data_IF_268366766367
#
_entry.id   IF_268366766367
#
_cell.length_a   1.000
_cell.length_b   1.000
_cell.length_c   1.000
_cell.angle_alpha   90.00
_cell.angle_beta   90.00
_cell.angle_gamma   90.00
#
_symmetry.space_group_name_H-M   'P 1'
#
loop_
_entity.id
_entity.type
_entity.pdbx_description
1 polymer ?
#
# COMPACT_ATOMS: atom_id res chain seq x y z
N UNK A 1 4.54 -8.63 32.48
CA UNK A 1 3.13 -9.35 31.05
C UNK A 1 4.15 -8.73 29.92
N UNK A 2 4.50 -9.87 28.82
CA UNK A 2 5.21 -9.61 27.93
C UNK A 2 4.71 -9.06 26.71
N UNK A 3 4.90 -8.16 26.18
CA UNK A 3 4.54 -7.52 25.18
C UNK A 3 3.96 -8.77 23.73
N UNK A 4 2.98 -8.89 23.76
CA UNK A 4 2.87 -9.88 21.91
C UNK A 4 3.89 -9.48 21.35
N UNK A 5 4.73 -10.34 20.72
CA UNK A 5 5.83 -10.13 19.58
C UNK A 5 4.62 -10.22 18.15
N UNK A 6 4.12 -9.07 17.99
CA UNK A 6 3.47 -9.45 16.33
C UNK A 6 4.30 -9.63 15.51
N UNK A 7 3.95 -10.73 14.98
CA UNK A 7 4.96 -11.40 13.79
C UNK A 7 4.09 -11.07 12.46
N UNK A 8 4.40 -10.03 12.18
CA UNK A 8 4.03 -9.16 11.17
C UNK A 8 5.55 -9.21 10.29
N UNK A 9 5.93 -10.20 9.94
CA UNK A 9 7.64 -9.91 9.25
C UNK A 9 7.16 -9.50 8.31
N UNK A 10 8.48 -7.78 8.15
CA UNK A 10 7.76 -7.19 7.18
C UNK A 10 9.52 -6.93 6.43
N UNK A 11 9.58 -6.97 5.45
CA UNK A 11 10.54 -7.14 4.43
C UNK A 11 10.61 -5.45 3.81
N UNK A 12 11.84 -5.16 3.79
CA UNK A 12 12.51 -4.47 2.73
C UNK A 12 12.66 -4.84 1.31
N UNK A 13 12.12 -3.83 0.58
CA UNK A 13 12.15 -4.08 -1.17
C UNK A 13 13.02 -2.96 -1.50
N UNK A 14 13.55 -3.06 -2.75
CA UNK A 14 14.52 -2.04 -3.26
C UNK A 14 13.42 -1.61 -4.86
N UNK A 15 13.13 -1.18 -5.37
CA UNK A 15 12.37 -0.88 -6.89
C UNK A 15 12.94 0.26 -7.38
N UNK A 16 12.89 -0.01 -8.71
CA UNK A 16 13.13 1.17 -9.50
C UNK A 16 11.94 1.97 -10.41
N UNK A 17 11.44 3.04 -10.22
CA UNK A 17 10.93 3.57 -10.64
C UNK A 17 11.10 4.98 -11.73
N UNK A 18 10.23 4.86 -12.52
CA UNK A 18 10.01 6.03 -13.45
C UNK A 18 9.73 7.66 -12.22
N UNK A 19 10.58 8.85 -12.57
CA UNK A 19 10.40 9.84 -11.44
C UNK A 19 9.24 10.05 -11.43
N UNK A 20 8.24 10.29 -12.41
CA UNK A 20 6.93 10.87 -12.54
C UNK A 20 6.12 9.71 -11.63
N UNK A 21 6.44 8.32 -11.71
CA UNK A 21 5.61 7.68 -10.29
C UNK A 21 6.24 7.50 -8.88
N UNK A 22 7.33 8.65 -8.60
CA UNK A 22 7.86 8.59 -7.17
C UNK A 22 7.14 10.50 -6.88
N UNK A 23 6.79 10.86 -7.78
CA UNK A 23 6.34 12.34 -8.29
C UNK A 23 4.84 11.55 -7.00
N UNK A 24 4.14 11.16 -8.25
CA UNK A 24 2.55 10.82 -7.79
C UNK A 24 2.71 9.88 -6.43
N UNK A 25 3.53 9.38 -6.44
CA UNK A 25 3.75 8.55 -4.62
C UNK A 25 3.84 9.52 -3.19
N UNK A 26 4.81 10.34 -3.66
CA UNK A 26 4.62 11.54 -2.71
C UNK A 26 3.49 12.66 -2.71
N UNK A 27 2.51 12.94 -3.95
CA UNK A 27 1.93 13.83 -3.53
C UNK A 27 0.53 13.16 -3.04
N UNK A 28 0.58 11.68 -3.31
CA UNK A 28 -0.36 10.21 -2.66
C UNK A 28 -0.15 10.84 -0.69
N UNK A 29 1.54 10.54 -0.81
CA UNK A 29 1.82 10.51 0.85
C UNK A 29 1.33 12.16 1.19
N UNK A 30 1.49 13.26 0.84
CA UNK A 30 0.65 15.11 1.55
C UNK A 30 -0.94 14.70 0.95
N UNK A 31 -1.56 13.62 0.39
CA UNK A 31 -2.95 13.75 0.88
C UNK A 31 -3.61 12.91 1.50
N UNK A 32 -2.31 12.02 2.05
CA UNK A 32 -3.09 10.64 3.78
C UNK A 32 -2.48 11.60 4.53
N UNK A 33 -1.29 12.46 4.32
CA UNK A 33 -1.30 13.38 5.41
C UNK A 33 -2.29 14.71 5.99
N UNK A 34 -2.52 14.82 5.05
CA UNK A 34 -3.96 16.15 5.05
C UNK A 34 -5.13 15.50 5.81
N UNK A 35 -5.47 13.79 5.51
CA UNK A 35 -6.18 13.51 5.65
C UNK A 35 -6.46 12.64 6.88
N UNK A 36 -4.80 12.51 7.68
CA UNK A 36 -4.66 11.81 8.96
C UNK A 36 -4.01 12.51 10.06
N UNK A 37 -4.02 14.11 10.46
CA UNK A 37 -3.69 14.82 11.20
C UNK A 37 -3.08 14.05 12.33
N UNK A 38 -1.88 14.71 12.97
CA UNK A 38 -1.64 13.68 13.66
C UNK A 38 -0.63 12.58 13.91
N UNK A 39 -0.55 12.21 12.46
CA UNK A 39 0.07 11.13 11.71
C UNK A 39 1.66 11.26 11.16
N UNK A 40 2.76 10.69 11.46
CA UNK A 40 3.71 10.62 10.94
C UNK A 40 3.57 9.82 9.31
N UNK A 41 3.12 10.07 8.57
CA UNK A 41 3.15 9.24 7.12
C UNK A 41 4.08 9.44 6.02
N UNK A 42 4.42 8.54 6.09
CA UNK A 42 6.22 8.52 5.01
C UNK A 42 5.84 7.94 3.17
N UNK A 43 6.68 7.81 2.73
CA UNK A 43 6.44 7.35 1.50
C UNK A 43 6.17 6.06 1.41
N UNK A 44 7.16 4.98 2.61
CA UNK A 44 6.63 3.55 2.55
C UNK A 44 5.04 3.71 2.83
N UNK A 45 4.25 4.30 4.02
CA UNK A 45 2.92 4.11 4.09
C UNK A 45 2.26 4.37 2.76
N UNK A 46 2.60 5.37 2.24
CA UNK A 46 1.72 5.86 0.95
C UNK A 46 2.17 4.26 -0.29
N UNK A 47 2.81 3.66 -0.23
CA UNK A 47 3.34 2.90 -0.93
C UNK A 47 2.27 1.60 -0.56
N UNK A 48 2.79 1.51 0.62
CA UNK A 48 1.90 -0.05 1.12
C UNK A 48 0.24 0.10 1.05
N UNK A 49 -0.39 1.43 0.92
CA UNK A 49 -1.41 1.90 1.07
C UNK A 49 -2.15 1.67 -0.57
N UNK A 50 -1.38 1.95 -1.69
CA UNK A 50 -1.47 1.42 -3.09
C UNK A 50 -1.84 0.64 -3.31
N UNK A 51 -0.20 -0.28 -2.89
CA UNK A 51 0.42 -2.10 -2.83
C UNK A 51 -1.13 -2.47 -2.84
N UNK A 52 -1.84 -2.31 -0.87
CA UNK A 52 -3.15 -2.95 -1.02
C UNK A 52 -3.81 -3.03 -1.60
N UNK A 53 -4.44 -1.70 -1.44
CA UNK A 53 -5.60 -1.57 -2.39
C UNK A 53 -5.63 -2.21 -3.90
N UNK A 54 -4.25 -1.75 -4.46
CA UNK A 54 -4.25 -2.49 -6.05
C UNK A 54 -4.65 -3.59 -5.74
N UNK A 55 -4.20 -4.59 -5.19
CA UNK A 55 -3.96 -5.99 -4.73
C UNK A 55 -5.69 -6.25 -4.38
N UNK A 56 -6.19 -5.89 -4.01
CA UNK A 56 -7.06 -5.92 -3.30
C UNK A 56 -8.20 -6.15 -4.62
N UNK A 57 -8.24 -4.91 -5.09
CA UNK A 57 -8.91 -4.95 -6.54
C UNK A 57 -8.69 -5.70 -7.50
N UNK A 58 -7.69 -6.57 -6.95
CA UNK A 58 -7.31 -7.53 -8.09
C UNK A 58 -7.47 -9.35 -7.92
N UNK A 59 -7.95 -9.48 -6.38
CA UNK A 59 -8.59 -10.61 -6.46
C UNK A 59 -9.80 -10.51 -6.34
N UNK A 60 -11.02 -9.20 -6.57
CA UNK A 60 -11.96 -9.44 -6.89
C UNK A 60 -12.52 -10.00 -8.16
N UNK A 61 -11.30 -9.69 -9.32
CA UNK A 61 -11.55 -9.69 -10.53
C UNK A 61 -11.05 -11.20 -10.60
N UNK A 62 -10.29 -11.53 -10.01
CA UNK A 62 -10.32 -13.23 -10.11
C UNK A 62 -11.09 -14.05 -10.20
N UNK A 63 -12.10 -13.67 -9.73
CA UNK A 63 -13.31 -14.68 -9.46
C UNK A 63 -14.63 -14.54 -10.35
N UNK A 64 -13.90 -14.10 -11.69
CA UNK A 64 -15.66 -14.00 -12.47
C UNK A 64 -14.95 -14.59 -13.43
N UNK A 65 -14.01 -15.70 -14.21
CA UNK A 65 -14.29 -16.44 -15.02
C UNK A 65 -14.45 -17.83 -15.01
N UNK A 66 -15.46 -18.64 -14.73
CA UNK A 66 -16.04 -19.46 -14.44
C UNK A 66 -17.41 -19.86 -14.24
N UNK A 67 -18.31 -19.59 -15.60
CA UNK A 67 -19.95 -19.92 -15.56
C UNK A 67 -20.09 -19.93 -17.03
N UNK A 68 -19.66 -20.09 -17.85
CA UNK A 68 -20.74 -20.90 -18.95
C UNK A 68 -20.80 -22.66 -19.23
N UNK A 69 -22.00 -22.94 -18.77
CA UNK A 69 -22.88 -23.60 -19.22
C UNK A 69 -24.35 -23.35 -20.34
#
# INVERSE_FOLDING_TARGET
MGRPKLSEESAVISIRLPAELIRLLDQYAETLRTQTPGLNITRTDAARAILTSGLAGKKMKAGKTGGKK
#
